data_IF_825505491966
#
_entry.id   IF_825505491966
#
_cell.length_a   1.000
_cell.length_b   1.000
_cell.length_c   1.000
_cell.angle_alpha   90.00
_cell.angle_beta   90.00
_cell.angle_gamma   90.00
#
_symmetry.space_group_name_H-M   'P 1'
#
loop_
_entity.id
_entity.type
_entity.pdbx_description
1 polymer ?
#
# COMPACT_ATOMS: atom_id res chain seq x y z
N UNK A 1 -37.17 45.30 22.47
CA UNK A 1 -35.91 45.41 21.96
C UNK A 1 -35.00 43.93 22.09
N UNK A 2 -34.96 42.94 21.40
CA UNK A 2 -34.47 43.18 19.64
C UNK A 2 -33.43 43.44 19.74
N UNK A 3 -32.12 42.20 19.53
CA UNK A 3 -31.64 42.03 18.25
C UNK A 3 -31.04 40.62 18.58
N UNK A 4 -31.01 39.81 17.83
CA UNK A 4 -30.74 38.35 17.17
C UNK A 4 -29.68 38.34 16.50
N UNK A 5 -28.17 38.25 17.02
CA UNK A 5 -26.99 38.02 16.07
C UNK A 5 -27.16 36.50 15.58
N UNK A 6 -27.74 36.08 14.52
CA UNK A 6 -27.48 34.77 14.06
C UNK A 6 -25.81 34.67 13.62
N UNK A 7 -25.04 33.97 14.42
CA UNK A 7 -23.69 33.09 14.14
C UNK A 7 -24.20 31.33 13.33
N UNK A 8 -25.23 31.96 12.19
CA UNK A 8 -25.18 30.79 11.81
C UNK A 8 -23.35 30.41 10.86
N UNK A 9 -22.63 30.02 11.87
CA UNK A 9 -21.42 29.10 11.08
C UNK A 9 -22.35 28.18 10.19
N UNK A 10 -22.02 28.69 8.98
CA UNK A 10 -22.10 27.21 7.61
C UNK A 10 -21.29 26.73 7.95
N UNK A 11 -22.28 25.35 7.99
CA UNK A 11 -21.56 24.00 8.13
C UNK A 11 -21.79 23.99 6.68
N UNK A 12 -20.50 24.43 6.00
CA UNK A 12 -20.16 24.30 4.60
C UNK A 12 -20.73 22.46 4.41
N UNK A 13 -21.77 21.95 3.61
CA UNK A 13 -22.13 20.83 3.61
C UNK A 13 -20.94 19.91 3.13
N UNK A 14 -20.95 19.23 4.05
CA UNK A 14 -20.14 17.77 4.17
C UNK A 14 -21.83 16.97 3.43
N UNK A 15 -21.16 17.21 2.37
CA UNK A 15 -21.65 16.07 1.42
C UNK A 15 -20.85 14.53 2.49
N UNK A 16 -21.53 14.10 3.15
CA UNK A 16 -20.78 13.33 3.82
C UNK A 16 -20.83 11.97 2.86
N UNK A 17 -19.97 11.37 2.29
CA UNK A 17 -19.45 10.58 1.53
C UNK A 17 -19.03 9.60 2.60
N UNK A 18 -20.07 8.76 3.35
CA UNK A 18 -19.98 8.46 4.95
C UNK A 18 -19.08 7.22 4.89
N UNK A 19 -18.21 7.31 5.65
CA UNK A 19 -16.46 6.35 5.76
C UNK A 19 -17.39 4.77 6.37
N UNK A 20 -16.96 4.16 5.45
CA UNK A 20 -17.31 2.86 5.93
C UNK A 20 -15.94 2.01 6.49
N UNK A 21 -14.70 2.56 6.40
CA UNK A 21 -13.62 1.73 6.62
C UNK A 21 -12.45 3.31 6.59
N UNK A 22 -11.62 3.24 8.09
CA UNK A 22 -10.93 4.08 8.14
C UNK A 22 -9.22 3.68 8.85
N UNK A 23 -7.91 3.46 7.82
CA UNK A 23 -7.14 2.80 8.76
C UNK A 23 -6.24 4.20 8.94
N UNK A 24 -5.73 4.66 9.75
CA UNK A 24 -4.87 5.53 9.91
C UNK A 24 -3.48 5.18 10.36
N UNK A 25 -2.29 5.95 9.81
CA UNK A 25 -0.98 5.13 10.62
C UNK A 25 -0.54 4.26 11.91
N UNK A 26 -0.34 3.14 12.27
CA UNK A 26 -0.24 2.65 13.53
C UNK A 26 1.33 3.44 14.33
N UNK A 27 1.38 3.17 15.70
CA UNK A 27 2.32 4.06 16.39
C UNK A 27 3.52 3.14 15.88
N UNK A 28 3.77 1.59 15.80
CA UNK A 28 4.79 0.52 15.16
C UNK A 28 5.33 1.52 14.10
N UNK A 29 4.50 2.15 12.98
CA UNK A 29 5.31 3.26 12.38
C UNK A 29 6.22 3.94 13.18
N UNK A 30 6.45 4.44 13.97
CA UNK A 30 7.04 5.50 14.53
C UNK A 30 8.46 4.63 14.92
N UNK A 31 7.90 3.35 15.49
CA UNK A 31 9.09 2.72 15.82
C UNK A 31 10.00 1.87 14.58
N UNK A 32 9.24 1.69 13.95
CA UNK A 32 10.37 1.53 12.70
C UNK A 32 10.86 2.53 11.93
N UNK A 33 10.29 3.96 11.53
CA UNK A 33 11.09 4.89 11.64
C UNK A 33 12.50 5.69 12.75
N UNK A 34 12.32 5.48 14.13
CA UNK A 34 13.23 5.54 15.10
C UNK A 34 13.99 4.42 14.78
N UNK A 35 14.01 3.02 14.38
CA UNK A 35 14.95 2.30 14.11
C UNK A 35 15.83 2.17 12.87
N UNK A 36 15.23 2.86 11.82
CA UNK A 36 15.90 3.21 10.47
C UNK A 36 16.29 4.64 10.50
N UNK A 37 15.89 5.71 11.39
CA UNK A 37 17.03 7.02 11.54
C UNK A 37 18.16 6.39 12.45
N UNK A 38 18.03 5.63 13.88
CA UNK A 38 19.48 4.95 14.25
C UNK A 38 19.87 4.72 13.66
N UNK A 39 19.79 3.54 12.57
CA UNK A 39 20.61 2.48 11.85
C UNK A 39 21.19 3.74 10.45
N UNK A 40 20.44 5.00 9.77
CA UNK A 40 21.14 5.38 9.24
C UNK A 40 22.39 6.54 9.78
N UNK A 41 22.14 6.63 11.11
CA UNK A 41 23.08 7.70 12.21
C UNK A 41 24.37 6.73 12.00
N UNK A 42 23.65 5.01 12.98
CA UNK A 42 24.92 4.53 12.60
C UNK A 42 26.28 4.31 11.83
N UNK A 43 25.27 4.40 10.21
CA UNK A 43 26.00 4.37 9.21
C UNK A 43 26.53 5.33 8.52
N UNK A 44 26.23 6.36 8.62
CA UNK A 44 27.13 8.06 8.68
C UNK A 44 27.88 8.09 9.97
N UNK A 45 27.73 7.13 10.79
CA UNK A 45 29.01 7.85 12.24
C UNK A 45 30.20 6.73 11.60
N UNK A 46 29.96 5.50 11.32
CA UNK A 46 30.81 4.37 11.15
C UNK A 46 31.36 5.22 10.13
N UNK A 47 30.50 4.93 8.48
CA UNK A 47 31.23 5.12 7.15
C UNK A 47 32.63 6.27 7.23
N UNK A 48 32.26 7.18 7.97
CA UNK A 48 33.82 8.46 7.67
C UNK A 48 35.07 7.65 8.38
N UNK A 49 34.57 6.77 9.61
CA UNK A 49 35.99 5.81 9.80
C UNK A 49 36.42 5.08 9.71
N UNK A 50 35.67 4.19 8.28
CA UNK A 50 36.42 3.54 7.96
C UNK A 50 37.33 4.03 6.55
N UNK A 51 37.02 5.22 6.65
CA UNK A 51 38.30 5.80 5.47
C UNK A 51 39.58 6.14 6.58
N UNK A 52 40.48 5.55 6.40
CA UNK A 52 41.85 5.71 7.27
C UNK A 52 42.45 6.82 6.83
N UNK A 53 42.30 8.73 7.13
CA UNK A 53 42.86 9.30 6.73
C UNK A 53 44.39 8.84 6.19
N UNK A 54 45.01 8.10 6.48
CA UNK A 54 46.64 7.66 6.27
C UNK A 54 46.65 7.05 5.38
N UNK A 55 45.50 6.44 4.73
CA UNK A 55 45.70 5.36 2.91
C UNK A 55 45.00 6.64 2.37
N UNK A 56 46.04 6.18 0.87
CA UNK A 56 45.22 6.95 -0.32
C UNK A 56 44.15 5.90 -0.72
N UNK A 57 43.27 7.06 -0.97
CA UNK A 57 41.69 6.12 -1.28
C UNK A 57 42.07 5.47 -2.76
N UNK A 58 42.13 4.42 -2.71
CA UNK A 58 41.77 3.63 -3.70
C UNK A 58 40.41 3.20 -4.46
N UNK A 59 40.96 3.15 -5.66
CA UNK A 59 39.57 2.94 -6.30
C UNK A 59 38.75 2.05 -5.94
N UNK A 60 38.96 0.95 -5.00
CA UNK A 60 37.83 0.04 -4.27
C UNK A 60 37.01 0.42 -3.16
N UNK A 61 37.86 1.76 -2.66
CA UNK A 61 36.97 2.64 -1.64
C UNK A 61 36.36 3.79 -2.41
N UNK A 62 36.07 4.11 -3.35
CA UNK A 62 35.43 4.75 -4.52
C UNK A 62 34.40 3.43 -4.65
N UNK A 63 34.40 2.33 -5.27
CA UNK A 63 33.22 1.61 -4.91
C UNK A 63 32.32 1.22 -3.88
N UNK A 64 32.77 1.13 -2.76
CA UNK A 64 32.22 1.18 -1.02
C UNK A 64 31.62 2.22 -0.99
N UNK A 65 32.30 3.44 -1.74
CA UNK A 65 31.62 4.84 -1.26
C UNK A 65 30.21 4.74 -2.33
N UNK A 66 30.16 4.50 -3.73
CA UNK A 66 29.15 4.15 -4.55
C UNK A 66 28.21 3.16 -3.96
N UNK A 67 28.21 2.07 -3.17
CA UNK A 67 27.56 1.04 -2.98
C UNK A 67 26.69 1.90 -1.50
N UNK A 68 27.68 2.50 -0.37
CA UNK A 68 27.40 3.50 0.65
C UNK A 68 26.04 4.22 0.15
N UNK A 69 26.10 4.96 -0.84
CA UNK A 69 25.44 6.09 -1.55
C UNK A 69 23.96 5.54 -1.85
N UNK A 70 24.21 4.36 -2.53
CA UNK A 70 22.76 3.73 -2.93
C UNK A 70 22.09 3.31 -1.96
N UNK A 71 22.84 2.91 -0.61
CA UNK A 71 22.17 2.11 0.51
C UNK A 71 21.07 3.57 1.37
N UNK A 72 21.82 4.51 1.04
CA UNK A 72 21.49 5.32 1.70
C UNK A 72 20.17 6.01 0.96
N UNK A 73 20.68 5.97 -0.40
CA UNK A 73 19.13 6.29 -0.98
C UNK A 73 18.06 5.49 -1.19
N UNK A 74 18.11 4.37 -1.38
CA UNK A 74 17.11 3.22 -0.74
C UNK A 74 16.41 3.53 0.83
N UNK A 75 17.18 4.08 1.21
CA UNK A 75 16.66 3.89 2.80
C UNK A 75 16.01 5.14 2.91
N UNK A 76 16.34 6.72 2.23
CA UNK A 76 16.08 7.60 2.43
C UNK A 76 14.69 7.53 1.20
N UNK A 77 14.36 6.94 0.32
CA UNK A 77 13.15 6.49 -0.70
C UNK A 77 12.34 6.08 0.00
N UNK A 78 12.80 5.03 0.79
CA UNK A 78 11.78 3.94 1.72
C UNK A 78 10.87 5.19 2.87
N UNK A 79 11.58 5.60 3.31
CA UNK A 79 11.33 6.64 4.52
C UNK A 79 10.84 7.77 3.83
N UNK A 80 10.93 8.28 2.73
CA UNK A 80 9.78 9.34 1.63
C UNK A 80 8.40 8.54 1.36
N UNK A 81 8.73 7.29 1.11
CA UNK A 81 7.36 6.67 0.20
C UNK A 81 6.38 5.98 1.69
N UNK A 82 7.53 5.70 2.67
CA UNK A 82 6.19 5.21 4.12
C UNK A 82 5.62 6.54 5.06
N UNK A 83 6.84 8.09 4.97
CA UNK A 83 5.70 9.40 5.49
C UNK A 83 4.78 10.11 4.71
N UNK A 84 4.92 9.41 3.14
CA UNK A 84 3.75 10.08 2.71
C UNK A 84 2.34 9.54 2.54
N UNK A 85 1.86 8.72 3.37
CA UNK A 85 0.69 7.91 3.04
C UNK A 85 0.08 8.64 4.12
N UNK A 86 -1.00 9.49 3.91
CA UNK A 86 -1.69 9.63 5.40
C UNK A 86 -2.78 8.90 6.15
N UNK A 87 -3.75 8.36 5.11
CA UNK A 87 -4.55 7.55 5.72
C UNK A 87 -4.79 6.57 4.02
N UNK A 88 -6.09 5.92 4.63
CA UNK A 88 -6.80 4.93 3.82
C UNK A 88 -8.08 4.85 4.20
N UNK A 89 -8.91 5.14 3.38
CA UNK A 89 -10.47 5.29 3.35
C UNK A 89 -11.22 4.69 2.88
N UNK A 90 -12.38 3.61 2.72
CA UNK A 90 -13.37 3.33 2.16
C UNK A 90 -14.39 4.17 2.48
N UNK A 91 -15.12 4.77 1.10
CA UNK A 91 -16.76 4.95 1.56
C UNK A 91 -17.33 4.04 0.90
N UNK A 92 -18.91 4.55 0.18
CA UNK A 92 -19.48 3.78 -0.07
C UNK A 92 -19.51 3.50 -1.66
N UNK A 93 -18.95 4.37 -2.17
CA UNK A 93 -18.39 4.81 -3.59
C UNK A 93 -17.53 4.51 -4.12
N UNK A 94 -16.14 4.40 -3.05
CA UNK A 94 -14.92 4.46 -3.85
C UNK A 94 -13.57 3.99 -2.39
N UNK A 95 -12.49 3.71 -3.14
CA UNK A 95 -11.48 3.43 -1.92
C UNK A 95 -10.24 5.10 -2.21
N UNK A 96 -10.05 5.61 -1.40
CA UNK A 96 -9.23 6.36 -1.38
C UNK A 96 -7.79 6.40 -0.18
N UNK A 97 -6.80 6.56 -0.87
CA UNK A 97 -5.47 6.94 -0.50
C UNK A 97 -5.04 8.01 -0.38
N UNK A 98 -5.07 8.78 0.67
CA UNK A 98 -4.49 10.33 0.95
C UNK A 98 -3.11 10.08 1.15
N UNK A 99 -2.45 11.46 0.80
CA UNK A 99 -1.18 11.54 0.75
C UNK A 99 -0.91 13.10 1.43
N UNK A 100 0.71 12.98 1.95
CA UNK A 100 0.89 14.27 2.21
C UNK A 100 1.06 15.33 1.32
N UNK A 101 2.50 14.74 0.60
CA UNK A 101 2.98 15.74 -0.59
C UNK A 101 2.62 15.34 -2.11
N UNK A 102 1.32 14.45 -2.07
CA UNK A 102 1.58 14.20 -3.85
C UNK A 102 -0.23 14.03 -3.69
N UNK A 103 -0.66 13.99 -4.36
CA UNK A 103 -2.56 13.92 -5.26
C UNK A 103 -2.52 12.35 -4.38
N UNK A 104 -4.22 12.66 -3.57
CA UNK A 104 -4.41 11.64 -3.55
C UNK A 104 -4.91 9.86 -4.61
N UNK A 105 -4.57 9.13 -4.29
CA UNK A 105 -5.04 8.35 -4.94
C UNK A 105 -6.62 7.80 -4.98
N UNK A 106 -7.45 7.93 -5.92
CA UNK A 106 -8.87 7.52 -5.71
C UNK A 106 -8.96 6.16 -6.66
N UNK A 107 -10.24 5.33 -5.94
CA UNK A 107 -10.30 4.40 -6.66
C UNK A 107 -11.69 3.74 -6.51
N UNK A 108 -12.75 4.38 -7.70
CA UNK A 108 -14.03 4.06 -7.64
C UNK A 108 -14.48 2.25 -7.22
N UNK A 109 -15.26 1.33 -6.48
CA UNK A 109 -15.41 0.65 -6.07
C UNK A 109 -16.25 -0.08 -7.66
N UNK A 110 -15.34 -1.57 -7.62
CA UNK A 110 -15.77 -2.27 -8.37
C UNK A 110 -14.89 -2.53 -9.54
N UNK A 111 -13.84 -1.04 -9.53
CA UNK A 111 -12.65 -1.17 -10.39
C UNK A 111 -11.36 -1.77 -10.25
N UNK A 112 -11.73 -2.63 -8.83
CA UNK A 112 -10.43 -2.79 -8.70
C UNK A 112 -10.01 -4.18 -7.53
N UNK A 113 -9.15 -4.92 -7.37
CA UNK A 113 -9.12 -5.11 -5.96
C UNK A 113 -7.68 -5.11 -5.60
N UNK A 114 -7.87 -5.66 -4.22
CA UNK A 114 -6.38 -5.08 -3.07
C UNK A 114 -6.03 -6.66 -2.97
N UNK A 115 -4.92 -6.72 -2.74
CA UNK A 115 -3.75 -8.13 -2.50
C UNK A 115 -2.39 -7.61 -1.60
N UNK A 116 -2.43 -8.12 -0.44
CA UNK A 116 -0.49 -8.24 0.54
C UNK A 116 0.37 -8.78 -1.03
N UNK A 117 1.40 -8.24 -0.87
CA UNK A 117 2.29 -8.59 -1.46
C UNK A 117 3.98 -8.76 -0.59
N UNK A 118 4.19 -9.99 -0.13
CA UNK A 118 5.18 -9.75 0.31
C UNK A 118 6.38 -10.87 -0.39
N UNK A 119 8.11 -10.07 -0.34
CA UNK A 119 8.60 -10.86 -1.30
C UNK A 119 9.44 -11.61 -0.43
N UNK A 120 10.14 -12.82 -0.57
CA UNK A 120 10.49 -13.75 0.57
C UNK A 120 11.92 -13.12 0.77
N UNK A 121 12.39 -12.56 0.15
CA UNK A 121 13.90 -11.90 0.16
C UNK A 121 14.21 -10.45 0.43
N UNK A 122 12.79 -9.76 0.68
CA UNK A 122 13.26 -8.26 1.09
C UNK A 122 12.82 -8.32 2.52
N UNK A 123 13.59 -7.63 3.18
CA UNK A 123 13.45 -6.84 4.68
C UNK A 123 12.33 -5.83 4.46
N UNK A 124 11.81 -5.58 3.46
CA UNK A 124 10.24 -5.05 3.45
C UNK A 124 9.20 -5.16 4.01
N UNK A 125 8.24 -4.71 4.65
CA UNK A 125 7.10 -4.98 5.45
C UNK A 125 6.39 -5.59 4.95
N UNK A 126 6.30 -5.42 3.56
CA UNK A 126 5.10 -6.30 2.38
C UNK A 126 5.01 -4.54 1.34
N UNK A 127 3.66 -4.84 0.82
CA UNK A 127 3.36 -3.92 -0.36
C UNK A 127 2.04 -4.42 -0.22
N UNK A 128 1.23 -2.96 0.16
CA UNK A 128 -0.26 -3.03 -0.28
C UNK A 128 -0.26 -2.99 -2.22
N UNK A 129 -0.53 -3.61 -2.90
CA UNK A 129 -1.13 -3.96 -4.44
C UNK A 129 -2.73 -3.78 -4.40
N UNK A 130 -2.84 -2.64 -5.58
CA UNK A 130 -4.10 -1.89 -5.49
C UNK A 130 -3.90 -2.61 -7.45
N UNK A 131 -4.91 -3.75 -7.96
CA UNK A 131 -4.87 -4.18 -9.04
C UNK A 131 -6.10 -3.24 -9.62
N UNK A 132 -6.01 -2.35 -10.58
CA UNK A 132 -7.50 -2.00 -11.22
C UNK A 132 -7.48 -2.86 -12.67
N UNK A 133 -8.74 -2.65 -12.91
CA UNK A 133 -9.40 -3.28 -14.42
C UNK A 133 -9.21 -2.08 -15.53
N UNK A 134 -8.85 -2.57 -16.74
CA UNK A 134 -9.38 -1.75 -17.77
C UNK A 134 -8.29 -2.38 -18.98
N UNK A 135 -8.03 -1.45 -20.06
CA UNK A 135 -7.24 -1.81 -21.06
C UNK A 135 -5.69 -2.29 -21.00
N UNK A 136 -4.66 -1.21 -19.60
CA UNK A 136 -3.83 -2.22 -19.18
C UNK A 136 -4.16 -1.69 -17.38
N UNK A 137 -3.79 -2.60 -17.17
CA UNK A 137 -3.53 -2.90 -15.69
C UNK A 137 -3.06 -2.11 -14.71
N UNK A 138 -3.06 -1.52 -13.90
CA UNK A 138 -2.24 -0.80 -13.33
C UNK A 138 -2.07 -1.05 -11.75
N UNK A 139 -0.45 -1.45 -11.41
CA UNK A 139 -0.53 -1.39 -9.91
C UNK A 139 -0.17 -0.70 -9.32
N UNK A 140 -1.07 -0.49 -8.24
CA UNK A 140 -0.50 0.81 -7.48
C UNK A 140 0.52 -0.06 -6.14
N UNK A 141 1.34 0.05 -6.13
CA UNK A 141 2.27 -0.42 -4.81
C UNK A 141 2.68 0.50 -3.87
N UNK A 142 1.78 0.37 -2.72
CA UNK A 142 2.13 1.36 -1.47
C UNK A 142 2.98 0.30 -0.28
N UNK A 143 3.86 0.66 0.07
CA UNK A 143 4.32 -0.25 1.69
C UNK A 143 3.51 -0.35 2.67
N UNK A 144 3.22 -1.27 2.93
CA UNK A 144 2.41 -2.03 3.80
C UNK A 144 2.69 -1.62 5.01
N UNK A 145 2.53 -0.42 5.87
CA UNK A 145 2.69 0.29 7.08
C UNK A 145 1.59 -0.04 8.14
N UNK A 146 0.58 -0.52 7.87
CA UNK A 146 -0.59 -0.71 8.76
C UNK A 146 -0.65 -2.17 9.49
N UNK A 147 0.22 -2.69 9.51
CA UNK A 147 0.89 -4.79 9.80
C UNK A 147 0.99 -4.21 11.42
N UNK A 148 1.70 -3.53 11.73
CA UNK A 148 2.76 -3.24 13.56
C UNK A 148 1.56 -3.47 14.23
N UNK A 149 1.27 -4.09 14.77
CA UNK A 149 0.12 -4.26 16.22
C UNK A 149 -1.01 -4.13 16.15
N UNK A 150 -1.32 -4.69 14.98
CA UNK A 150 -3.25 -5.16 15.04
C UNK A 150 -2.96 -6.95 14.45
N UNK A 151 -3.68 -7.99 15.02
CA UNK A 151 -3.82 -8.97 14.51
C UNK A 151 -3.42 -9.39 13.01
N UNK A 152 -1.71 -9.89 12.25
CA UNK A 152 -1.61 -10.76 11.60
C UNK A 152 -2.49 -10.91 10.41
N UNK A 153 -3.51 -11.91 10.96
CA UNK A 153 -3.96 -12.76 10.43
C UNK A 153 -5.93 -12.00 10.10
N UNK A 154 -5.94 -10.62 10.14
CA UNK A 154 -7.00 -9.56 9.87
C UNK A 154 -6.88 -8.69 9.00
N UNK A 155 -6.31 -8.68 7.95
CA UNK A 155 -5.58 -7.85 7.08
C UNK A 155 -6.03 -6.42 6.78
N UNK A 156 -5.51 -5.50 6.57
CA UNK A 156 -5.94 -4.20 5.68
C UNK A 156 -6.80 -4.67 4.33
N UNK A 157 -6.26 -5.19 3.46
CA UNK A 157 -6.47 -6.37 2.45
C UNK A 157 -7.71 -6.75 2.55
N UNK A 158 -7.81 -7.73 3.21
CA UNK A 158 -9.02 -8.71 3.89
C UNK A 158 -10.80 -7.76 4.01
N UNK A 159 -9.95 -6.45 4.79
CA UNK A 159 -11.45 -6.23 5.20
C UNK A 159 -11.92 -5.32 4.16
N UNK A 160 -10.45 -4.69 3.62
CA UNK A 160 -11.29 -3.88 2.13
C UNK A 160 -11.78 -5.13 0.71
N UNK A 161 -11.39 -5.86 1.12
CA UNK A 161 -11.66 -6.84 -0.01
C UNK A 161 -13.31 -7.56 0.04
N UNK A 162 -12.95 -7.36 1.62
CA UNK A 162 -14.84 -7.92 1.85
C UNK A 162 -16.20 -7.13 1.27
N UNK A 163 -15.08 -5.60 1.76
CA UNK A 163 -16.49 -4.34 1.28
C UNK A 163 -16.64 -4.49 -0.40
N UNK A 164 -15.69 -4.51 -0.92
CA UNK A 164 -15.51 -4.46 -2.26
C UNK A 164 -15.90 -5.81 -3.00
N UNK A 165 -15.88 -6.59 -2.53
CA UNK A 165 -16.30 -8.01 -2.99
C UNK A 165 -17.82 -7.95 -3.39
N UNK A 166 -18.22 -7.31 -3.57
CA UNK A 166 -20.09 -7.87 -4.03
C UNK A 166 -19.68 -6.58 -5.48
N UNK A 167 -18.95 -5.57 -5.56
CA UNK A 167 -18.76 -4.82 -6.14
C UNK A 167 -17.96 -5.12 -7.49
N UNK A 168 -17.06 -5.99 -7.05
CA UNK A 168 -15.96 -6.25 -7.76
C UNK A 168 -16.55 -7.87 -8.58
N UNK A 169 -17.37 -9.03 -7.91
CA UNK A 169 -17.93 -10.64 -8.15
C UNK A 169 -17.89 -10.22 -9.25
N UNK A 170 -19.44 -9.40 -9.62
CA UNK A 170 -20.35 -9.41 -11.08
C UNK A 170 -18.99 -9.45 -12.15
N UNK A 171 -18.20 -8.46 -12.52
CA UNK A 171 -16.87 -8.35 -13.28
C UNK A 171 -16.21 -9.50 -13.53
N UNK A 172 -15.67 -9.85 -12.46
CA UNK A 172 -14.93 -11.08 -12.52
C UNK A 172 -15.52 -12.28 -13.05
N UNK A 173 -16.93 -12.48 -12.60
CA UNK A 173 -17.89 -13.46 -13.32
C UNK A 173 -17.49 -13.39 -15.08
N UNK A 174 -18.29 -12.26 -15.30
CA UNK A 174 -17.95 -11.57 -16.75
C UNK A 174 -17.20 -11.73 -17.42
N UNK A 175 -15.80 -11.69 -17.31
CA UNK A 175 -14.83 -11.96 -17.69
C UNK A 175 -14.72 -13.42 -18.87
N UNK A 176 -14.10 -13.08 -20.27
CA UNK A 176 -13.59 -14.19 -20.50
C UNK A 176 -12.54 -15.18 -20.01
N UNK A 177 -12.60 -16.19 -20.12
CA UNK A 177 -11.39 -17.52 -19.20
C UNK A 177 -10.03 -16.86 -19.62
N UNK A 178 -9.63 -16.36 -21.08
CA UNK A 178 -8.55 -16.03 -20.99
C UNK A 178 -8.44 -14.92 -19.91
N UNK A 179 -8.94 -13.90 -19.63
CA UNK A 179 -8.62 -12.51 -19.38
C UNK A 179 -8.93 -12.90 -17.55
N UNK A 180 -9.79 -14.11 -16.99
CA UNK A 180 -9.35 -14.31 -15.63
C UNK A 180 -8.28 -15.47 -15.40
N UNK A 181 -7.69 -15.89 -15.51
CA UNK A 181 -6.56 -16.55 -16.49
C UNK A 181 -5.19 -16.03 -16.29
N UNK A 182 -5.44 -14.68 -16.99
CA UNK A 182 -4.13 -13.38 -16.84
C UNK A 182 -4.16 -13.39 -15.30
N UNK A 183 -5.24 -12.97 -15.02
CA UNK A 183 -5.42 -12.32 -13.30
C UNK A 183 -4.73 -12.93 -12.44
N UNK A 184 -5.27 -14.58 -12.72
CA UNK A 184 -5.01 -15.37 -11.19
C UNK A 184 -3.29 -15.48 -11.66
N UNK A 185 -2.92 -16.06 -13.16
CA UNK A 185 -1.37 -16.27 -13.00
C UNK A 185 -0.40 -14.52 -12.70
N UNK A 186 -1.39 -13.82 -12.83
CA UNK A 186 -0.53 -12.57 -12.23
C UNK A 186 -0.53 -12.05 -10.74
N UNK A 187 -1.43 -13.04 -9.84
CA UNK A 187 -1.94 -12.91 -8.54
C UNK A 187 -0.72 -13.97 -7.68
N UNK A 188 -1.41 -15.37 -8.95
CA UNK A 188 -0.33 -15.99 -7.86
C UNK A 188 1.13 -16.43 -8.24
N UNK A 189 1.83 -16.05 -8.94
CA UNK A 189 3.04 -15.89 -9.56
C UNK A 189 3.59 -15.26 -8.63
N UNK A 190 3.36 -14.00 -7.49
CA UNK A 190 3.93 -13.62 -6.23
C UNK A 190 3.51 -13.32 -4.90
N UNK A 191 2.32 -14.61 -4.48
CA UNK A 191 1.46 -14.55 -3.40
C UNK A 191 0.81 -16.28 -3.41
N UNK A 192 0.58 -16.96 -2.19
CA UNK A 192 -0.65 -17.27 -2.11
C UNK A 192 -1.73 -17.09 -2.40
N UNK A 193 -2.73 -17.30 -3.07
CA UNK A 193 -4.02 -17.33 -3.52
C UNK A 193 -5.07 -17.14 -2.61
N UNK A 194 -4.43 -16.44 -1.29
CA UNK A 194 -5.09 -16.15 0.00
C UNK A 194 -5.99 -14.72 -0.03
N UNK A 195 -5.87 -14.40 -1.05
CA UNK A 195 -7.24 -13.10 -1.33
C UNK A 195 -8.53 -14.39 -1.80
N UNK A 196 -9.68 -14.45 -0.84
CA UNK A 196 -10.04 -15.17 -0.29
C UNK A 196 -11.38 -14.95 -1.39
N UNK A 197 -11.51 -14.09 -2.02
CA UNK A 197 -12.58 -13.94 -3.14
C UNK A 197 -12.43 -14.33 -4.72
N UNK A 198 -10.67 -13.92 -5.09
CA UNK A 198 -10.39 -14.60 -6.36
C UNK A 198 -10.95 -16.21 -6.23
N UNK A 199 -10.45 -16.86 -5.50
CA UNK A 199 -10.66 -18.35 -5.29
C UNK A 199 -12.18 -18.89 -5.24
N UNK A 200 -12.78 -18.02 -4.81
CA UNK A 200 -14.19 -18.04 -4.64
C UNK A 200 -14.68 -17.50 -6.12
N UNK A 201 -14.27 -16.62 -6.84
CA UNK A 201 -14.76 -16.55 -8.21
C UNK A 201 -14.33 -17.43 -9.26
N UNK A 202 -13.40 -18.75 -9.12
CA UNK A 202 -12.89 -19.64 -9.89
C UNK A 202 -13.97 -20.88 -9.43
N UNK A 203 -14.53 -20.77 -8.47
CA UNK A 203 -14.90 -22.14 -7.96
C UNK A 203 -15.95 -21.98 -8.58
N UNK A 204 -17.07 -20.51 -8.33
CA UNK A 204 -18.46 -20.27 -9.06
C UNK A 204 -17.83 -20.47 -10.54
N UNK A 205 -17.10 -19.86 -10.93
CA UNK A 205 -16.63 -20.10 -12.65
C UNK A 205 -16.76 -21.39 -13.27
N UNK A 206 -16.57 -22.53 -12.36
CA UNK A 206 -15.98 -24.30 -12.57
C UNK A 206 -17.69 -24.22 -12.75
N UNK A 207 -18.66 -24.27 -11.66
CA UNK A 207 -19.89 -25.08 -11.26
C UNK A 207 -20.68 -24.09 -12.69
N UNK A 208 -20.68 -22.70 -12.96
CA UNK A 208 -21.59 -22.41 -14.41
C UNK A 208 -21.14 -23.05 -15.57
N UNK A 209 -19.80 -23.53 -15.66
CA UNK A 209 -19.74 -24.54 -16.81
C UNK A 209 -19.78 -26.12 -16.98
N UNK A 210 -20.28 -26.24 -16.03
CA UNK A 210 -20.61 -27.44 -15.20
C UNK A 210 -22.22 -27.88 -15.72
N UNK A 211 -23.09 -26.62 -15.77
CA UNK A 211 -24.17 -26.53 -15.72
C UNK A 211 -24.95 -26.82 -17.49
#
# INVERSE_FOLDING_TARGET
MSQTNNNTEIKEQDTQDEIVFERKKHIGFLLFWITNIVFLCFMLYLFPRLFNPNKEIDYKWFIVFVIFLFGLYILVKNIYQMANIKRIYVTKEKLVIEFYFRNDLIFPLGTFFIYHRSLSYSPSPGHIVIHTFGDKAKEHLEPDLFSAGDDPTKGCCEKINAIIKPHVMPYLLSLSDEEFEKIISHVSGYNEINTTFLKEAMELRKEKKDE
#
